data_IF_048167620810
#
_entry.id   IF_048167620810
#
_cell.length_a   1.000
_cell.length_b   1.000
_cell.length_c   1.000
_cell.angle_alpha   90.00
_cell.angle_beta   90.00
_cell.angle_gamma   90.00
#
_symmetry.space_group_name_H-M   'P 1'
#
loop_
_entity.id
_entity.type
_entity.pdbx_description
1 polymer ?
#
# COMPACT_ATOMS: atom_id res chain seq x y z
N UNK A 1 -39.25 22.03 3.42
CA UNK A 1 -38.51 21.00 3.75
C UNK A 1 -37.72 20.53 2.82
N UNK A 2 -37.04 20.21 2.42
CA UNK A 2 -35.91 20.20 0.94
C UNK A 2 -35.40 18.90 1.60
N UNK A 3 -36.10 17.76 0.55
CA UNK A 3 -35.45 16.68 0.66
C UNK A 3 -34.31 16.72 -0.11
N UNK A 4 -33.15 16.62 -0.09
CA UNK A 4 -32.40 16.36 -1.15
C UNK A 4 -32.03 15.20 -1.31
N UNK A 5 -32.38 14.99 -2.93
CA UNK A 5 -32.84 13.27 -3.64
C UNK A 5 -31.22 12.92 -3.15
N UNK A 6 -31.17 12.03 -2.40
CA UNK A 6 -29.70 10.93 -2.55
C UNK A 6 -29.95 9.88 -3.15
N UNK A 7 -29.06 9.68 -3.58
CA UNK A 7 -29.15 7.83 -4.13
C UNK A 7 -27.53 7.24 -3.60
N UNK A 8 -27.95 6.26 -3.62
CA UNK A 8 -27.02 4.83 -2.93
C UNK A 8 -26.00 4.54 -4.76
N UNK A 9 -24.95 4.47 -4.68
CA UNK A 9 -23.80 4.15 -5.37
C UNK A 9 -23.23 2.88 -5.30
N UNK A 10 -23.43 1.76 -5.65
CA UNK A 10 -22.78 0.57 -5.62
C UNK A 10 -22.11 -0.16 -6.50
N UNK A 11 -20.90 0.27 -6.24
CA UNK A 11 -19.74 -0.61 -7.24
C UNK A 11 -18.67 -1.66 -6.81
N UNK A 12 -17.94 -2.38 -7.69
CA UNK A 12 -17.02 -3.34 -7.21
C UNK A 12 -15.61 -2.34 -6.31
N UNK A 13 -15.35 -0.93 -6.41
CA UNK A 13 -14.57 -0.50 -4.87
C UNK A 13 -15.00 0.30 -4.71
N UNK A 14 -16.49 0.54 -4.80
CA UNK A 14 -17.34 2.10 -4.08
C UNK A 14 -18.83 1.71 -3.67
N UNK A 15 -18.79 2.20 -1.92
CA UNK A 15 -20.45 1.95 -1.42
C UNK A 15 -20.85 3.17 -0.98
N UNK A 16 -21.56 3.94 -1.95
CA UNK A 16 -21.66 5.63 -1.20
C UNK A 16 -22.81 5.79 -1.73
N UNK A 17 -23.31 7.00 -0.25
CA UNK A 17 -24.43 7.75 -0.85
C UNK A 17 -23.40 8.87 -1.47
N UNK A 18 -24.45 9.66 -2.35
CA UNK A 18 -24.41 11.00 -2.67
C UNK A 18 -25.49 12.04 -3.43
N UNK A 19 -25.59 12.84 -3.41
CA UNK A 19 -26.67 13.75 -3.63
C UNK A 19 -26.16 14.85 -4.67
N UNK A 20 -26.84 16.11 -5.45
CA UNK A 20 -26.91 16.43 -6.16
C UNK A 20 -27.66 16.81 -7.53
N UNK A 21 -27.63 17.49 -8.56
CA UNK A 21 -28.17 18.04 -9.65
C UNK A 21 -27.16 17.43 -11.03
N UNK A 22 -28.28 16.22 -11.63
CA UNK A 22 -27.14 16.10 -12.81
C UNK A 22 -28.60 16.34 -14.31
N UNK A 23 -28.16 16.50 -14.96
CA UNK A 23 -29.20 16.41 -16.45
C UNK A 23 -28.79 15.93 -17.32
N UNK A 24 -29.43 14.92 -17.77
CA UNK A 24 -29.28 14.31 -18.80
C UNK A 24 -29.66 14.75 -20.26
N UNK A 25 -28.74 14.48 -21.40
CA UNK A 25 -29.41 15.55 -22.64
C UNK A 25 -29.00 14.11 -23.77
N UNK A 26 -30.09 13.85 -24.30
CA UNK A 26 -29.48 12.84 -25.57
C UNK A 26 -30.17 13.02 -26.96
N UNK A 27 -29.44 13.26 -27.38
CA UNK A 27 -29.93 13.46 -29.10
C UNK A 27 -30.90 11.61 -29.53
N UNK A 28 -31.09 11.90 -30.59
CA UNK A 28 -32.13 10.43 -31.12
C UNK A 28 -30.74 9.69 -31.43
N UNK A 29 -29.82 10.51 -32.31
CA UNK A 29 -28.57 9.71 -32.91
C UNK A 29 -27.28 9.89 -32.05
N UNK A 30 -26.90 10.75 -31.23
CA UNK A 30 -25.99 11.11 -30.40
C UNK A 30 -25.69 10.33 -28.89
N UNK A 31 -24.53 10.68 -28.88
CA UNK A 31 -23.87 9.92 -27.64
C UNK A 31 -24.56 10.88 -26.28
N UNK A 32 -25.54 9.80 -25.50
CA UNK A 32 -25.67 10.62 -24.21
C UNK A 32 -24.11 11.44 -23.40
N UNK A 33 -25.12 12.12 -22.81
CA UNK A 33 -24.50 13.80 -22.43
C UNK A 33 -24.84 13.92 -20.79
N UNK A 34 -24.18 14.34 -20.14
CA UNK A 34 -24.31 14.37 -18.34
C UNK A 34 -23.87 16.12 -18.15
N UNK A 35 -24.70 16.32 -17.56
CA UNK A 35 -24.43 17.75 -17.00
C UNK A 35 -24.68 17.88 -15.05
N UNK A 36 -23.82 18.56 -14.78
CA UNK A 36 -24.16 18.87 -13.10
C UNK A 36 -22.74 18.71 -12.03
N UNK A 37 -23.54 18.80 -10.86
CA UNK A 37 -22.49 18.50 -10.06
C UNK A 37 -23.44 16.87 -8.63
N UNK A 38 -22.30 15.72 -8.66
CA UNK A 38 -22.51 14.91 -7.76
C UNK A 38 -21.83 15.15 -6.39
N UNK A 39 -22.27 15.50 -4.84
CA UNK A 39 -21.39 15.28 -4.00
C UNK A 39 -21.46 14.47 -3.41
N UNK A 40 -20.55 13.76 -2.72
CA UNK A 40 -20.32 12.31 -1.72
C UNK A 40 -20.51 12.69 -0.43
N UNK A 41 -21.84 12.27 -0.19
CA UNK A 41 -22.47 12.34 0.84
C UNK A 41 -21.32 11.91 2.44
N UNK A 42 -21.01 10.24 2.34
CA UNK A 42 -20.64 9.52 2.73
C UNK A 42 -20.21 8.34 2.15
N UNK A 43 -19.67 7.62 2.38
CA UNK A 43 -19.54 6.05 1.81
C UNK A 43 -17.79 5.43 2.18
N UNK A 44 -17.55 4.16 1.20
CA UNK A 44 -16.56 3.19 1.44
C UNK A 44 -16.08 3.15 0.13
N UNK A 45 -14.16 2.99 -0.12
CA UNK A 45 -13.88 2.78 -1.39
C UNK A 45 -12.81 1.60 -0.63
N UNK A 46 -13.36 0.66 -1.04
CA UNK A 46 -12.35 -0.91 -1.16
C UNK A 46 -11.49 -1.13 -2.24
N UNK A 47 -10.26 -0.40 -1.84
CA UNK A 47 -9.15 -0.40 -2.76
C UNK A 47 -7.84 -1.50 -1.95
N UNK A 48 -6.85 -1.80 -2.75
CA UNK A 48 -5.86 -3.03 -2.45
C UNK A 48 -6.13 -3.67 -1.15
N UNK A 49 -7.32 -4.71 -1.02
CA UNK A 49 -7.60 -4.96 0.53
C UNK A 49 -7.90 -4.09 1.37
N UNK A 50 -7.78 -2.85 1.40
CA UNK A 50 -8.13 -1.46 2.54
C UNK A 50 -9.71 -0.92 2.00
N UNK A 51 -10.12 -0.95 2.98
CA UNK A 51 -11.36 -0.48 3.24
C UNK A 51 -11.09 0.91 3.97
N UNK A 52 -11.20 2.34 2.81
CA UNK A 52 -11.34 3.38 3.64
C UNK A 52 -12.38 4.40 3.08
N UNK A 53 -12.81 4.90 3.78
CA UNK A 53 -13.89 6.57 4.49
C UNK A 53 -13.42 7.49 3.45
N UNK A 54 -15.00 7.61 2.34
CA UNK A 54 -15.00 8.77 1.82
C UNK A 54 -15.42 9.87 2.53
N UNK A 55 -14.56 10.88 3.13
CA UNK A 55 -15.25 12.04 4.25
C UNK A 55 -15.71 12.78 3.34
N UNK A 56 -15.40 13.38 2.15
CA UNK A 56 -15.60 14.35 1.31
C UNK A 56 -15.37 14.21 -0.43
N UNK A 57 -16.12 14.59 -0.94
CA UNK A 57 -15.63 14.42 -2.70
C UNK A 57 -16.78 15.03 -3.30
N UNK A 58 -16.51 15.09 -4.94
CA UNK A 58 -17.42 15.67 -5.49
C UNK A 58 -16.86 15.17 -6.86
N UNK A 59 -18.24 15.12 -8.10
CA UNK A 59 -17.99 14.68 -9.11
C UNK A 59 -18.65 15.76 -10.58
N UNK A 60 -18.04 16.89 -11.10
CA UNK A 60 -18.44 17.37 -11.80
C UNK A 60 -18.51 17.17 -13.37
N UNK A 61 -20.20 16.78 -13.95
CA UNK A 61 -19.96 16.61 -15.24
C UNK A 61 -20.28 17.35 -16.22
N UNK A 62 -19.66 17.96 -17.57
CA UNK A 62 -19.57 18.57 -18.65
C UNK A 62 -19.80 18.17 -19.72
N UNK A 63 -20.61 17.10 -20.17
CA UNK A 63 -20.69 16.80 -21.25
C UNK A 63 -20.40 15.10 -21.08
N UNK A 64 -19.32 14.58 -21.57
CA UNK A 64 -19.16 13.34 -21.71
C UNK A 64 -19.38 12.96 -20.25
N UNK A 65 -20.02 11.54 -20.10
CA UNK A 65 -20.65 11.05 -18.85
C UNK A 65 -19.42 10.25 -18.22
N UNK A 66 -18.38 9.62 -19.45
CA UNK A 66 -17.02 8.62 -18.66
C UNK A 66 -15.55 9.80 -18.32
N UNK A 67 -15.91 10.40 -18.56
CA UNK A 67 -15.08 11.55 -18.13
C UNK A 67 -15.53 12.49 -17.06
N UNK A 68 -15.85 13.05 -15.85
CA UNK A 68 -16.18 13.84 -15.07
C UNK A 68 -14.90 14.24 -14.38
N UNK A 69 -15.62 15.69 -13.94
CA UNK A 69 -13.85 16.40 -13.03
C UNK A 69 -13.95 15.71 -12.02
N UNK A 70 -13.22 15.17 -11.34
CA UNK A 70 -12.96 14.32 -9.71
C UNK A 70 -12.59 15.32 -9.11
N UNK A 71 -12.93 15.35 -7.70
CA UNK A 71 -12.30 16.18 -6.62
C UNK A 71 -12.80 14.99 -5.00
N UNK A 72 -12.12 13.94 -4.73
CA UNK A 72 -12.64 13.24 -3.88
C UNK A 72 -11.43 13.04 -2.40
N UNK A 73 -11.69 12.66 -1.52
CA UNK A 73 -10.59 12.20 -0.09
C UNK A 73 -11.06 11.61 0.64
N UNK A 74 -10.58 10.48 0.61
CA UNK A 74 -10.46 8.76 0.94
C UNK A 74 -9.80 8.83 2.39
N UNK A 75 -9.84 8.47 3.14
CA UNK A 75 -8.97 8.24 4.81
C UNK A 75 -9.60 6.83 5.26
N UNK A 76 -8.36 6.23 6.33
CA UNK A 76 -8.23 5.48 7.44
C UNK A 76 -7.65 5.81 8.45
N UNK A 77 -8.75 5.95 9.58
CA UNK A 77 -7.64 6.37 11.02
C UNK A 77 -7.82 4.71 11.67
N UNK A 78 -6.18 5.48 12.46
CA UNK A 78 -5.77 4.08 12.72
C UNK A 78 -5.38 4.79 14.82
N UNK A 79 -6.48 4.16 15.12
CA UNK A 79 -6.81 4.60 16.68
C UNK A 79 -5.64 4.49 17.43
N UNK A 80 -5.08 3.36 17.89
CA UNK A 80 -4.03 2.61 18.31
C UNK A 80 -2.66 4.01 18.21
N UNK A 81 -2.59 4.45 16.92
CA UNK A 81 -1.31 4.99 16.59
C UNK A 81 -1.90 6.66 16.88
N UNK A 82 -3.02 6.81 16.45
CA UNK A 82 -3.53 8.53 16.85
C UNK A 82 -3.40 9.00 15.03
N UNK A 83 -3.48 8.00 14.16
CA UNK A 83 -2.77 8.31 13.02
C UNK A 83 -4.08 7.87 11.47
N UNK A 84 -4.41 9.11 10.99
CA UNK A 84 -4.95 9.21 9.83
C UNK A 84 -3.99 9.36 8.80
N UNK A 85 -4.31 8.45 7.41
CA UNK A 85 -3.88 8.17 6.24
C UNK A 85 -4.78 7.94 5.61
N UNK A 86 -4.83 8.61 4.01
CA UNK A 86 -5.35 8.91 3.10
C UNK A 86 -4.93 9.28 1.86
N UNK A 87 -5.62 9.40 0.85
CA UNK A 87 -5.38 10.00 -0.62
C UNK A 87 -6.60 11.34 -0.95
N UNK A 88 -5.79 11.81 -1.57
CA UNK A 88 -7.02 13.27 -2.48
C UNK A 88 -6.87 12.47 -4.08
N UNK A 89 -8.17 12.42 -4.36
CA UNK A 89 -7.73 12.18 -6.31
C UNK A 89 -8.57 13.46 -6.80
N UNK A 90 -7.83 14.08 -7.98
CA UNK A 90 -8.37 15.78 -8.10
C UNK A 90 -8.25 15.36 -9.88
N UNK A 91 -8.71 16.23 -10.94
CA UNK A 91 -8.53 16.07 -12.06
C UNK A 91 -9.68 15.13 -12.61
N UNK A 92 -9.56 15.07 -14.54
CA UNK A 92 -10.09 14.20 -14.99
C UNK A 92 -10.20 12.51 -14.45
N UNK A 93 -11.44 12.04 -14.87
CA UNK A 93 -10.97 10.39 -14.59
C UNK A 93 -10.67 9.96 -15.95
N UNK A 94 -10.24 10.54 -16.93
CA UNK A 94 -9.10 9.92 -18.10
C UNK A 94 -7.80 10.49 -17.37
N UNK A 95 -7.65 11.16 -17.01
CA UNK A 95 -6.18 11.91 -16.33
C UNK A 95 -6.27 11.87 -14.50
N UNK A 96 -6.81 11.25 -13.84
CA UNK A 96 -6.60 11.63 -12.16
C UNK A 96 -5.27 12.07 -12.10
N UNK A 97 -5.33 12.82 -10.91
CA UNK A 97 -4.49 13.26 -9.99
C UNK A 97 -4.26 12.72 -8.55
N UNK A 98 -3.12 11.69 -8.35
CA UNK A 98 -3.58 11.51 -7.11
C UNK A 98 -2.47 11.76 -6.18
N UNK A 99 -2.50 12.19 -4.42
CA UNK A 99 -1.94 13.05 -3.78
C UNK A 99 -2.14 11.81 -2.36
N UNK A 100 -1.53 12.23 -1.93
CA UNK A 100 -0.93 10.87 -0.33
C UNK A 100 -0.86 12.23 0.74
N UNK A 101 -1.44 11.50 1.70
CA UNK A 101 -1.16 12.43 3.17
C UNK A 101 -1.61 11.78 4.13
N UNK A 102 -0.75 12.34 5.45
CA UNK A 102 -1.36 12.02 6.52
C UNK A 102 -1.16 12.57 7.83
N UNK A 103 -1.94 12.54 9.20
CA UNK A 103 -1.90 13.07 10.42
C UNK A 103 -1.51 12.27 11.55
N UNK A 104 -0.52 12.57 11.84
CA UNK A 104 0.52 13.66 11.92
C UNK A 104 1.29 12.85 10.16
N UNK A 105 2.12 14.57 9.66
CA UNK A 105 2.59 14.00 8.85
C UNK A 105 4.22 12.84 8.76
N UNK A 106 3.51 11.91 7.68
CA UNK A 106 4.70 10.97 7.68
C UNK A 106 5.59 11.10 6.21
N UNK A 107 6.55 10.03 6.07
CA UNK A 107 6.92 10.30 4.71
C UNK A 107 6.54 9.60 3.58
N UNK A 108 6.45 9.78 2.27
CA UNK A 108 5.69 9.12 1.47
C UNK A 108 5.12 7.55 1.52
N UNK A 109 6.40 7.28 1.22
CA UNK A 109 6.90 5.59 1.46
C UNK A 109 6.27 5.17 2.90
N UNK A 110 5.98 6.00 3.94
CA UNK A 110 5.32 5.27 5.50
C UNK A 110 3.89 5.22 4.88
N UNK A 111 3.23 6.66 4.22
CA UNK A 111 2.25 6.54 3.90
C UNK A 111 1.07 5.70 3.12
N UNK A 112 2.18 5.46 1.91
CA UNK A 112 1.76 4.23 1.06
C UNK A 112 1.88 3.24 2.13
N UNK A 113 3.16 2.94 2.77
CA UNK A 113 3.00 1.53 3.49
C UNK A 113 0.99 1.22 4.52
N UNK A 114 1.08 2.41 5.16
CA UNK A 114 -0.42 2.21 5.68
C UNK A 114 -1.58 2.39 5.05
N UNK A 115 -1.61 2.87 4.00
CA UNK A 115 -2.54 2.67 2.89
C UNK A 115 -2.43 1.34 1.81
N UNK A 116 -1.66 0.45 1.69
CA UNK A 116 -1.42 -1.01 1.14
C UNK A 116 -1.85 -1.84 2.21
N UNK A 117 -1.08 -1.96 3.19
CA UNK A 117 -0.38 -2.90 4.06
C UNK A 117 -0.89 -2.66 5.27
N UNK A 118 -1.42 -1.46 5.62
CA UNK A 118 -2.30 -0.99 7.47
C UNK A 118 -1.34 -1.25 8.90
N UNK A 119 -0.23 -1.19 8.07
CA UNK A 119 1.12 -1.17 8.83
C UNK A 119 2.23 0.04 8.38
N UNK A 120 3.60 0.17 9.43
CA UNK A 120 4.37 0.82 8.89
C UNK A 120 5.29 0.15 7.76
N UNK A 121 6.37 0.35 7.27
CA UNK A 121 7.25 0.10 6.82
C UNK A 121 8.08 -1.06 7.48
N UNK A 122 8.44 -2.36 7.05
CA UNK A 122 9.84 -2.95 7.72
C UNK A 122 10.77 -2.15 8.02
N UNK A 123 11.61 -1.86 8.77
CA UNK A 123 12.46 -1.00 9.47
C UNK A 123 14.18 -1.62 8.40
N UNK A 124 13.74 -2.82 7.33
CA UNK A 124 14.85 -2.92 6.10
C UNK A 124 14.10 -3.32 5.17
N UNK A 125 13.03 -2.37 4.60
CA UNK A 125 13.04 -2.36 2.97
C UNK A 125 13.08 -0.92 2.55
N UNK A 126 13.81 -0.30 2.98
CA UNK A 126 14.97 0.69 2.40
C UNK A 126 16.05 -0.53 2.05
N UNK A 127 16.31 0.23 0.35
CA UNK A 127 17.64 -1.04 -0.14
C UNK A 127 18.70 -1.24 0.78
N UNK A 128 18.91 0.12 1.59
CA UNK A 128 19.96 -0.48 2.62
C UNK A 128 20.20 -0.91 4.03
N UNK A 129 18.86 -1.83 3.64
CA UNK A 129 18.71 -2.78 4.89
C UNK A 129 19.85 -4.06 4.64
N UNK A 130 19.50 -4.04 3.82
CA UNK A 130 20.90 -5.37 3.61
C UNK A 130 22.12 -5.74 4.33
N UNK A 131 22.28 -4.45 4.94
CA UNK A 131 23.89 -4.38 5.18
C UNK A 131 23.61 -4.76 6.91
N UNK A 132 22.71 -4.28 7.70
CA UNK A 132 22.39 -4.70 8.83
C UNK A 132 22.36 -5.90 9.17
N UNK A 133 21.15 -6.35 9.03
CA UNK A 133 21.30 -7.88 9.67
C UNK A 133 22.12 -8.78 9.03
N UNK A 134 23.37 -8.28 8.43
CA UNK A 134 24.58 -9.15 8.82
C UNK A 134 25.28 -8.57 10.15
N UNK A 135 25.13 -7.64 10.53
CA UNK A 135 26.18 -7.44 12.10
C UNK A 135 25.27 -7.47 13.21
N UNK A 136 24.23 -8.15 13.57
CA UNK A 136 23.31 -8.31 14.88
C UNK A 136 23.77 -9.99 14.88
N UNK A 137 24.42 -10.69 14.16
CA UNK A 137 24.30 -12.24 14.27
C UNK A 137 25.68 -12.61 14.77
N UNK A 138 26.36 -11.98 15.37
CA UNK A 138 27.97 -12.08 15.66
C UNK A 138 28.26 -11.71 16.94
N UNK A 139 27.54 -11.49 17.97
CA UNK A 139 27.83 -11.22 19.32
C UNK A 139 27.41 -11.83 20.17
N UNK A 140 26.27 -13.19 19.94
CA UNK A 140 26.39 -13.99 21.32
C UNK A 140 26.26 -15.29 20.89
N UNK A 141 27.91 -15.85 20.12
CA UNK A 141 28.61 -17.08 20.06
C UNK A 141 28.92 -17.47 21.69
N UNK A 142 27.71 -18.41 22.06
CA UNK A 142 27.99 -19.44 23.38
C UNK A 142 28.10 -20.94 22.53
N UNK A 143 29.25 -21.39 22.21
CA UNK A 143 29.84 -21.92 21.75
C UNK A 143 29.54 -23.27 22.14
N UNK A 144 28.64 -23.56 21.93
CA UNK A 144 28.74 -25.21 22.43
C UNK A 144 27.13 -25.95 22.27
N UNK A 145 25.87 -25.33 21.47
CA UNK A 145 24.83 -25.98 20.80
C UNK A 145 24.74 -26.49 19.15
N UNK A 146 25.45 -25.60 18.70
CA UNK A 146 25.82 -25.90 17.35
C UNK A 146 26.60 -27.04 16.41
N UNK A 147 27.56 -27.38 17.46
CA UNK A 147 28.62 -28.76 17.22
C UNK A 147 27.55 -29.91 17.27
N UNK A 148 26.93 -30.30 18.41
CA UNK A 148 25.87 -31.21 18.33
C UNK A 148 24.66 -31.63 17.37
N UNK A 149 24.45 -30.85 16.94
CA UNK A 149 23.10 -30.71 15.87
C UNK A 149 23.94 -31.34 14.63
N UNK A 150 25.67 -30.93 14.32
CA UNK A 150 25.71 -31.46 12.83
C UNK A 150 26.56 -33.38 13.04
N UNK A 151 26.59 -33.88 14.46
CA UNK A 151 26.82 -34.95 14.37
C UNK A 151 25.56 -36.24 14.17
N UNK A 152 24.60 -35.62 13.80
CA UNK A 152 23.41 -36.34 13.55
C UNK A 152 22.91 -37.02 12.16
N UNK A 153 23.63 -35.97 10.74
CA UNK A 153 23.54 -36.63 9.70
C UNK A 153 24.40 -37.56 9.40
N UNK A 154 23.53 -38.97 9.47
CA UNK A 154 24.18 -40.11 9.04
C UNK A 154 24.75 -40.65 7.28
N UNK A 155 24.57 -39.42 6.62
CA UNK A 155 24.68 -39.36 5.09
C UNK A 155 25.92 -38.62 4.48
N UNK A 156 26.70 -38.53 5.61
CA UNK A 156 28.33 -38.20 4.69
C UNK A 156 29.41 -38.91 5.56
N UNK A 157 29.00 -40.44 5.40
CA UNK A 157 30.67 -41.11 5.61
C UNK A 157 31.10 -41.05 4.02
N UNK A 158 32.47 -40.73 3.80
CA UNK A 158 32.99 -40.36 2.94
C UNK A 158 33.12 -39.52 1.85
N UNK A 159 33.27 -38.44 2.50
CA UNK A 159 34.15 -37.72 1.34
C UNK A 159 35.91 -37.77 2.26
N UNK A 160 37.01 -38.90 1.58
CA UNK A 160 38.33 -38.61 1.54
C UNK A 160 38.70 -36.96 0.92
N UNK A 161 38.66 -36.26 1.52
CA UNK A 161 39.83 -35.46 0.77
C UNK A 161 41.50 -36.10 0.90
N UNK A 162 41.73 -36.57 -0.23
CA UNK A 162 43.34 -37.22 0.16
C UNK A 162 44.05 -35.86 -0.23
N UNK A 163 44.52 -35.58 0.45
CA UNK A 163 46.14 -35.43 0.58
C UNK A 163 46.44 -34.40 -0.82
N UNK A 164 46.98 -33.05 -0.23
CA UNK A 164 48.88 -32.61 -0.21
C UNK A 164 49.02 -32.24 1.17
N UNK A 165 50.05 -32.94 1.82
CA UNK A 165 50.48 -32.26 2.93
C UNK A 165 52.10 -31.49 2.29
N UNK A 166 51.44 -30.05 2.65
CA UNK A 166 52.78 -29.29 2.47
C UNK A 166 53.38 -29.31 3.92
N UNK A 167 54.20 -30.02 3.96
CA UNK A 167 54.84 -29.95 6.16
C UNK A 167 56.09 -29.35 5.51
N UNK A 168 56.02 -28.02 6.04
CA UNK A 168 57.85 -27.62 6.55
C UNK A 168 58.41 -28.46 7.26
N UNK A 169 59.58 -28.66 6.65
CA UNK A 169 60.88 -29.10 7.78
C UNK A 169 61.51 -27.63 8.65
N UNK A 170 61.27 -27.05 8.86
CA UNK A 170 62.79 -26.13 9.68
C UNK A 170 64.01 -27.16 10.57
N UNK A 171 64.94 -26.68 10.40
CA UNK A 171 66.06 -26.91 10.99
C UNK A 171 66.27 -28.35 11.61
N UNK A 172 67.86 -28.76 11.04
CA UNK A 172 68.94 -29.04 12.26
C UNK A 172 69.81 -28.29 11.50
N UNK A 173 71.01 -28.39 12.37
CA UNK A 173 72.71 -28.19 12.23
C UNK A 173 73.51 -28.81 11.02
#
# INVERSE_FOLDING_TARGET
>A
MLVEERFRVVGELVDATVGGDLRLRQAPAGAAQLFGRVAVVGGELRAYGQQLELREGSMSFAGDPENPQLDLRAERHFPSEALRVGFTVGGSLREPRLDLYSEPQLPREAQLSWLVRGRPPDAGASMDGTALALSVGASALNQTSLVRSLNRLPLLSNVALGTETGSNGTAAT
#
